data_IF_207347681402
#
_entry.id   IF_207347681402
#
_cell.length_a   1.000
_cell.length_b   1.000
_cell.length_c   1.000
_cell.angle_alpha   90.00
_cell.angle_beta   90.00
_cell.angle_gamma   90.00
#
_symmetry.space_group_name_H-M   'P 1'
#
loop_
_entity.id
_entity.type
_entity.pdbx_description
1 polymer ?
#
# COMPACT_ATOMS: atom_id res chain seq x y z
N UNK A 1 27.32 -22.21 -2.43
CA UNK A 1 25.85 -21.03 -2.55
C UNK A 1 26.03 -19.93 -3.63
N UNK A 2 25.05 -20.11 -5.05
CA UNK A 2 25.00 -19.23 -5.91
C UNK A 2 24.61 -18.13 -5.46
N UNK A 3 25.60 -17.00 -5.64
CA UNK A 3 25.20 -15.44 -5.49
C UNK A 3 24.15 -15.54 -6.52
N UNK A 4 22.87 -15.11 -5.72
CA UNK A 4 21.67 -14.54 -6.53
C UNK A 4 22.32 -13.38 -7.40
N UNK A 5 22.48 -12.94 -8.46
CA UNK A 5 22.68 -11.86 -8.88
C UNK A 5 21.49 -10.71 -8.71
N UNK A 6 21.97 -9.42 -8.28
CA UNK A 6 20.98 -8.63 -8.03
C UNK A 6 20.16 -7.94 -9.01
N UNK A 7 19.08 -8.34 -9.17
CA UNK A 7 17.67 -7.63 -10.08
C UNK A 7 18.07 -6.44 -10.09
N UNK A 8 17.84 -5.37 -10.43
CA UNK A 8 17.16 -4.09 -10.82
C UNK A 8 18.74 -3.11 -10.88
N UNK A 9 19.65 -3.58 -11.36
CA UNK A 9 21.26 -3.10 -11.20
C UNK A 9 21.28 -2.80 -9.86
N UNK A 10 21.05 -3.62 -8.85
CA UNK A 10 21.11 -4.09 -7.41
C UNK A 10 21.20 -2.51 -6.56
N UNK A 11 21.84 -2.41 -5.59
CA UNK A 11 21.57 -1.24 -4.54
C UNK A 11 21.80 -0.12 -5.20
N UNK A 12 22.29 0.90 -6.30
CA UNK A 12 22.46 1.97 -7.00
C UNK A 12 20.61 2.23 -7.64
N UNK A 13 20.25 0.72 -8.33
CA UNK A 13 19.06 1.14 -9.01
C UNK A 13 17.88 0.63 -7.61
N UNK A 14 17.70 -0.02 -7.09
CA UNK A 14 16.90 -0.26 -6.08
C UNK A 14 16.66 1.66 -5.00
N UNK A 15 17.94 2.37 -4.98
CA UNK A 15 17.64 3.34 -4.59
C UNK A 15 17.02 4.00 -5.34
N UNK A 16 17.11 4.11 -6.65
CA UNK A 16 16.88 5.12 -8.01
C UNK A 16 14.98 4.80 -8.09
N UNK A 17 14.80 3.19 -7.97
CA UNK A 17 12.95 3.08 -8.00
C UNK A 17 12.93 3.72 -6.65
N UNK A 18 12.86 4.14 -5.61
CA UNK A 18 12.28 4.34 -3.90
C UNK A 18 12.87 5.68 -4.30
N UNK A 19 13.39 6.01 -4.90
CA UNK A 19 13.19 7.84 -5.12
C UNK A 19 11.71 8.69 -6.00
N UNK A 20 12.24 7.30 -7.55
CA UNK A 20 11.06 7.89 -8.32
C UNK A 20 9.43 7.23 -8.00
N UNK A 21 9.54 6.21 -7.13
CA UNK A 21 8.20 5.81 -6.77
C UNK A 21 7.39 6.69 -5.98
N UNK A 22 7.69 7.80 -4.99
CA UNK A 22 7.86 8.43 -4.06
C UNK A 22 7.49 9.48 -4.83
N UNK A 23 8.61 10.23 -6.29
CA UNK A 23 8.49 11.46 -6.83
C UNK A 23 7.22 11.57 -7.95
N UNK A 24 7.08 10.44 -8.64
CA UNK A 24 6.19 10.31 -9.72
C UNK A 24 4.51 10.64 -9.46
N UNK A 25 3.76 10.13 -8.19
CA UNK A 25 2.77 10.21 -7.89
C UNK A 25 2.45 12.12 -7.08
N UNK A 26 3.40 12.47 -6.39
CA UNK A 26 3.35 14.06 -6.14
C UNK A 26 3.26 14.80 -7.42
N UNK A 27 4.02 14.12 -8.03
CA UNK A 27 4.32 15.33 -9.20
C UNK A 27 3.01 15.21 -10.50
N UNK A 28 2.49 13.99 -10.41
CA UNK A 28 1.23 14.03 -11.34
C UNK A 28 0.45 14.39 -10.67
N UNK A 29 -0.21 14.38 -8.93
CA UNK A 29 -1.02 15.58 -8.19
C UNK A 29 -0.95 16.81 -9.16
N UNK A 30 0.54 17.41 -8.98
CA UNK A 30 0.86 19.02 -8.86
C UNK A 30 0.25 19.02 -10.74
N UNK A 31 0.60 18.34 -11.30
CA UNK A 31 0.06 18.55 -13.19
C UNK A 31 -1.44 18.45 -13.08
N UNK A 32 -2.32 17.53 -12.76
CA UNK A 32 -3.25 17.78 -12.65
C UNK A 32 -4.07 18.51 -11.93
N UNK A 33 -3.58 19.40 -10.38
CA UNK A 33 -4.08 20.78 -10.32
C UNK A 33 -3.50 21.60 -11.18
N UNK A 34 -2.64 22.06 -11.21
CA UNK A 34 -1.77 23.05 -11.72
C UNK A 34 -1.92 23.38 -13.11
N UNK A 35 -1.94 22.53 -14.05
CA UNK A 35 -1.44 22.16 -15.53
C UNK A 35 -2.83 21.34 -16.61
N UNK A 36 -3.55 21.18 -15.54
CA UNK A 36 -5.00 20.26 -16.01
C UNK A 36 -4.54 18.72 -16.70
N UNK A 37 -3.37 18.44 -15.84
CA UNK A 37 -3.05 16.89 -16.39
C UNK A 37 -1.71 17.42 -17.39
N UNK A 38 -1.58 18.33 -17.98
CA UNK A 38 -0.66 18.61 -18.56
C UNK A 38 1.15 18.74 -18.42
N UNK A 39 2.19 18.74 -18.47
CA UNK A 39 3.45 18.79 -18.42
C UNK A 39 3.45 20.00 -16.98
N UNK A 40 3.51 19.98 -15.72
CA UNK A 40 3.78 20.85 -14.65
C UNK A 40 5.28 21.49 -14.87
N UNK A 41 5.38 23.17 -14.61
CA UNK A 41 6.90 23.31 -14.79
C UNK A 41 6.42 24.58 -13.93
N UNK A 42 7.15 24.45 -12.47
CA UNK A 42 7.30 25.70 -11.55
C UNK A 42 7.59 26.65 -11.68
N UNK A 43 7.47 28.07 -12.05
CA UNK A 43 8.48 29.03 -12.46
C UNK A 43 9.80 29.39 -11.37
N UNK A 44 9.49 28.52 -9.80
CA UNK A 44 10.57 28.43 -9.18
C UNK A 44 10.36 27.18 -8.20
N UNK A 45 11.86 26.98 -7.13
CA UNK A 45 11.21 25.73 -6.43
C UNK A 45 10.50 25.98 -4.97
N UNK A 46 10.13 27.43 -5.34
CA UNK A 46 9.80 28.02 -4.02
C UNK A 46 8.66 27.81 -3.95
N UNK A 47 7.66 27.96 -5.85
CA UNK A 47 6.90 27.69 -5.91
C UNK A 47 6.21 26.52 -5.98
N UNK A 48 7.51 25.40 -6.39
CA UNK A 48 7.43 23.95 -6.02
C UNK A 48 6.37 23.38 -4.88
N UNK A 49 7.28 24.42 -4.15
CA UNK A 49 7.29 23.65 -2.32
C UNK A 49 5.68 24.24 -1.99
N UNK A 50 5.40 25.06 -2.15
CA UNK A 50 4.29 26.07 -1.99
C UNK A 50 3.05 25.35 -2.27
N UNK A 51 2.89 24.92 -3.78
CA UNK A 51 2.35 24.21 -4.80
C UNK A 51 2.19 22.72 -4.00
N UNK A 52 3.11 22.31 -3.43
CA UNK A 52 3.16 20.91 -2.72
C UNK A 52 2.14 21.45 -1.79
N UNK A 53 2.69 21.80 -0.60
CA UNK A 53 2.19 22.21 0.71
C UNK A 53 0.71 22.43 0.50
N UNK A 54 0.49 23.28 -0.40
CA UNK A 54 -1.14 23.52 -0.76
C UNK A 54 -2.13 22.26 -1.15
N UNK A 55 -1.80 21.29 -2.05
CA UNK A 55 -2.19 20.18 -2.60
C UNK A 55 -1.84 19.24 -2.13
N UNK A 56 -0.79 18.68 -1.41
CA UNK A 56 -0.26 17.37 -0.65
C UNK A 56 -0.39 17.70 0.89
N UNK A 57 -0.93 18.32 1.70
CA UNK A 57 -0.50 18.43 2.94
C UNK A 57 -1.49 17.28 3.74
N UNK A 58 -0.93 16.60 4.21
CA UNK A 58 -1.28 15.30 5.32
C UNK A 58 -2.73 15.95 6.07
N UNK A 59 -4.01 15.89 5.93
CA UNK A 59 -5.13 15.97 6.83
C UNK A 59 -5.87 15.11 7.89
N UNK A 60 -6.17 15.23 8.81
CA UNK A 60 -6.37 14.40 9.74
C UNK A 60 -7.93 13.66 9.01
N UNK A 61 -8.68 14.58 8.30
CA UNK A 61 -9.56 13.79 7.62
C UNK A 61 -9.41 12.66 6.72
N UNK A 62 -7.88 13.00 5.94
CA UNK A 62 -7.29 12.23 5.09
C UNK A 62 -6.87 10.85 5.83
N UNK A 63 -6.26 11.32 6.78
CA UNK A 63 -6.17 10.28 7.39
C UNK A 63 -7.11 9.00 8.29
N UNK A 64 -7.77 9.57 8.37
CA UNK A 64 -8.99 9.04 9.20
C UNK A 64 -9.82 7.80 7.86
N UNK A 65 -10.10 8.66 6.83
CA UNK A 65 -10.91 8.25 5.72
C UNK A 65 -9.88 6.97 5.27
N UNK A 66 -8.33 7.04 4.80
CA UNK A 66 -7.50 6.29 3.87
C UNK A 66 -7.55 5.14 5.13
N UNK A 67 -6.59 5.02 6.38
CA UNK A 67 -6.76 4.31 7.30
C UNK A 67 -7.70 3.70 7.47
N UNK A 68 -9.01 4.20 7.89
CA UNK A 68 -10.23 3.64 8.31
C UNK A 68 -10.38 2.77 7.22
N UNK A 69 -10.40 2.75 5.84
CA UNK A 69 -10.47 1.93 4.80
C UNK A 69 -9.50 0.61 4.46
N UNK A 70 -8.19 0.90 4.78
CA UNK A 70 -7.55 -0.17 5.09
C UNK A 70 -7.83 -0.91 6.60
N UNK A 71 -8.07 -0.33 7.71
CA UNK A 71 -8.71 -1.20 8.58
C UNK A 71 -9.71 -2.17 8.51
N UNK A 72 -10.54 -1.36 7.95
CA UNK A 72 -12.66 -2.26 7.21
C UNK A 72 -11.66 -2.99 6.32
N UNK A 73 -11.12 -2.91 5.35
CA UNK A 73 -10.20 -4.29 4.06
C UNK A 73 -9.75 -5.26 4.71
N UNK A 74 -9.28 -4.69 5.85
CA UNK A 74 -8.25 -5.57 6.85
C UNK A 74 -9.23 -6.73 7.40
N UNK A 75 -10.36 -6.04 8.47
CA UNK A 75 -11.28 -6.85 9.02
C UNK A 75 -12.29 -7.64 7.91
N UNK A 76 -12.86 -6.94 6.65
CA UNK A 76 -12.97 -8.14 6.06
C UNK A 76 -12.78 -8.89 5.12
N UNK A 77 -11.39 -9.03 5.17
CA UNK A 77 -10.38 -9.85 4.68
C UNK A 77 -10.62 -10.98 6.13
N UNK A 78 -10.55 -10.57 7.25
CA UNK A 78 -10.71 -12.07 8.23
C UNK A 78 -12.45 -12.43 8.25
N UNK A 79 -12.90 -11.34 8.25
CA UNK A 79 -14.35 -11.92 9.08
C UNK A 79 -15.58 -12.76 7.46
N UNK A 80 -15.48 -11.57 6.24
CA UNK A 80 -16.34 -12.02 5.38
C UNK A 80 -16.37 -13.54 4.50
N UNK A 81 -17.61 -14.34 4.18
CA UNK A 81 -17.39 -15.53 3.81
C UNK A 81 -16.47 -15.42 2.41
N UNK A 82 -15.66 -16.73 1.91
CA UNK A 82 -14.84 -16.82 0.53
C UNK A 82 -14.25 -18.69 0.55
N UNK A 83 -14.22 -18.69 -0.54
CA UNK A 83 -13.56 -20.02 -0.74
C UNK A 83 -12.60 -20.00 -0.26
N UNK A 84 -11.56 -21.18 0.35
CA UNK A 84 -10.87 -21.19 0.97
C UNK A 84 -9.69 -21.79 -0.01
N UNK A 85 -8.35 -21.50 -0.41
CA UNK A 85 -7.51 -22.00 -1.55
C UNK A 85 -6.43 -22.36 -0.98
N UNK A 86 -5.92 -23.57 -0.93
CA UNK A 86 -4.07 -23.64 -1.21
C UNK A 86 -3.70 -23.01 -1.63
N UNK A 87 -2.28 -22.11 -1.53
CA UNK A 87 -1.55 -21.75 -2.45
C UNK A 87 -0.18 -22.44 -2.59
N UNK A 88 0.59 -21.61 -3.44
CA UNK A 88 2.36 -22.84 -3.77
C UNK A 88 3.15 -23.16 -2.43
N UNK A 89 3.40 -24.16 -2.56
CA UNK A 89 4.63 -24.59 -1.44
C UNK A 89 5.44 -23.22 -1.75
N UNK A 90 6.09 -23.04 -0.49
CA UNK A 90 7.16 -22.10 -0.40
C UNK A 90 8.29 -22.71 0.08
N UNK A 91 9.23 -22.66 -0.79
CA UNK A 91 10.27 -23.78 -0.94
C UNK A 91 11.35 -23.13 0.47
N UNK A 92 11.67 -22.21 0.34
CA UNK A 92 12.38 -21.34 2.07
C UNK A 92 11.62 -21.69 2.95
N UNK A 93 10.49 -22.04 3.16
CA UNK A 93 9.48 -22.31 4.87
C UNK A 93 9.40 -24.54 4.43
N UNK A 94 9.98 -24.58 4.44
CA UNK A 94 9.85 -26.26 3.86
C UNK A 94 8.98 -26.78 3.18
N UNK A 95 8.70 -25.73 2.17
CA UNK A 95 7.22 -26.71 1.30
C UNK A 95 5.96 -26.27 1.56
N UNK A 96 6.40 -25.74 2.92
CA UNK A 96 5.02 -25.03 3.76
C UNK A 96 3.73 -25.10 2.63
N UNK A 97 2.48 -24.97 2.36
CA UNK A 97 1.46 -24.39 1.85
C UNK A 97 0.55 -23.82 2.60
N UNK A 98 0.43 -22.47 2.29
CA UNK A 98 -0.25 -21.39 2.91
C UNK A 98 -2.16 -21.87 2.45
N UNK A 99 -2.92 -21.92 3.91
CA UNK A 99 -4.42 -21.69 3.04
C UNK A 99 -4.63 -19.92 3.16
N UNK A 100 -5.49 -19.80 1.64
CA UNK A 100 -5.85 -18.22 1.66
C UNK A 100 -7.46 -18.69 1.58
N UNK A 101 -8.10 -17.21 2.20
CA UNK A 101 -9.24 -16.95 2.29
C UNK A 101 -9.59 -15.60 0.99
N UNK A 102 -10.24 -16.28 0.01
CA UNK A 102 -10.41 -15.76 -1.50
C UNK A 102 -12.18 -14.76 -1.17
N UNK A 103 -11.98 -13.94 0.09
CA UNK A 103 -13.30 -13.09 0.05
C UNK A 103 -13.37 -12.01 -0.72
N UNK A 104 -12.36 -11.69 -1.65
CA UNK A 104 -12.00 -10.05 -1.98
C UNK A 104 -13.07 -9.19 -2.90
N UNK A 105 -14.04 -10.42 -3.95
CA UNK A 105 -15.46 -10.31 -4.06
C UNK A 105 -16.67 -9.82 -3.12
N UNK A 106 -16.75 -10.33 -2.43
CA UNK A 106 -17.86 -10.00 -0.69
C UNK A 106 -16.94 -9.19 -0.32
N UNK A 107 -15.79 -8.18 -0.10
CA UNK A 107 -15.40 -7.60 0.38
C UNK A 107 -15.82 -6.45 -0.50
N UNK A 108 -15.73 -6.44 -1.95
CA UNK A 108 -15.46 -5.29 -2.58
C UNK A 108 -17.62 -4.76 -2.50
N UNK A 109 -18.60 -6.06 -2.87
CA UNK A 109 -19.71 -5.64 -2.61
C UNK A 109 -19.86 -5.28 -1.32
N UNK A 110 -19.11 -5.89 -0.32
CA UNK A 110 -20.09 -5.03 1.00
C UNK A 110 -19.29 -3.74 1.24
N UNK A 111 -18.26 -3.08 0.60
CA UNK A 111 -17.45 -2.03 0.95
C UNK A 111 -18.46 -1.28 -0.02
N UNK A 112 -18.88 -0.99 -1.54
CA UNK A 112 -20.01 -0.59 -2.30
C UNK A 112 -21.38 -0.47 -1.12
N UNK A 113 -21.47 -1.48 -0.65
CA UNK A 113 -22.82 -1.10 0.33
C UNK A 113 -22.73 -0.40 1.20
N UNK A 114 -21.91 0.30 1.89
CA UNK A 114 -21.31 0.46 3.39
C UNK A 114 -20.55 1.93 2.22
N UNK A 115 -20.22 2.33 1.88
CA UNK A 115 -20.31 3.71 0.78
C UNK A 115 -21.22 4.34 0.44
N UNK A 116 -22.50 3.54 -0.12
CA UNK A 116 -23.88 3.96 -0.36
C UNK A 116 -24.54 4.25 0.57
N UNK A 117 -24.53 3.75 1.85
CA UNK A 117 -25.12 3.77 3.16
C UNK A 117 -24.46 5.23 3.32
N UNK A 118 -23.19 5.51 3.64
CA UNK A 118 -22.78 6.11 5.03
C UNK A 118 -23.15 7.61 3.58
N UNK A 119 -23.42 7.24 2.15
CA UNK A 119 -23.23 8.50 1.47
C UNK A 119 -24.91 8.83 1.48
N UNK A 120 -25.93 8.22 0.91
CA UNK A 120 -26.95 8.41 1.70
C UNK A 120 -27.89 9.21 3.32
N UNK A 121 -27.18 8.37 3.80
CA UNK A 121 -26.96 8.80 5.53
C UNK A 121 -27.00 10.15 5.20
N UNK A 122 -25.51 10.94 4.56
CA UNK A 122 -25.18 11.94 4.71
C UNK A 122 -24.09 12.22 5.68
N UNK A 123 -23.81 11.18 6.40
CA UNK A 123 -22.46 11.23 6.92
C UNK A 123 -20.90 11.50 6.29
N UNK A 124 -20.44 11.16 5.18
CA UNK A 124 -19.42 11.22 4.06
C UNK A 124 -20.16 11.28 2.89
N UNK A 125 -19.64 12.45 1.97
CA UNK A 125 -19.69 12.75 1.02
C UNK A 125 -18.89 11.57 -0.09
N UNK A 126 -19.30 11.62 -1.24
CA UNK A 126 -18.55 10.59 -2.14
C UNK A 126 -17.65 11.50 -2.43
N UNK A 127 -17.86 12.99 -2.68
CA UNK A 127 -16.33 13.94 -3.62
C UNK A 127 -15.57 13.74 -1.87
N UNK A 128 -15.28 13.56 -1.17
CA UNK A 128 -14.60 13.83 -0.02
C UNK A 128 -13.26 13.09 -0.98
N UNK A 129 -13.12 12.17 -1.41
CA UNK A 129 -11.64 10.92 -1.80
C UNK A 129 -11.46 12.26 -2.90
N UNK A 130 -11.87 12.74 -3.80
CA UNK A 130 -11.52 13.74 -4.94
C UNK A 130 -11.02 14.92 -4.44
N UNK A 131 -11.88 15.32 -3.35
CA UNK A 131 -11.74 16.85 -2.89
C UNK A 131 -10.58 16.51 -2.37
N UNK A 132 -10.13 15.79 -1.75
CA UNK A 132 -8.69 15.52 -0.82
C UNK A 132 -7.78 14.59 -1.08
N UNK A 133 -7.59 13.93 -2.90
CA UNK A 133 -7.09 13.39 -3.49
C UNK A 133 -5.00 13.92 -3.00
N UNK A 134 -4.96 14.80 -2.81
CA UNK A 134 -3.86 14.65 -2.99
C UNK A 134 -3.32 14.86 -1.62
N UNK A 135 -4.24 15.38 -0.10
CA UNK A 135 -3.59 14.63 0.98
C UNK A 135 -3.99 13.36 1.42
N UNK A 136 -5.04 12.40 0.96
CA UNK A 136 -5.09 10.87 1.03
C UNK A 136 -3.46 10.27 0.37
N UNK A 137 -3.05 11.27 -0.97
CA UNK A 137 -2.08 10.30 -1.66
C UNK A 137 -0.90 10.48 -0.93
N UNK A 138 -0.97 12.14 -0.04
CA UNK A 138 0.52 11.95 1.11
C UNK A 138 0.41 11.08 2.17
N UNK A 139 -0.87 11.08 2.60
CA UNK A 139 -1.47 10.13 3.73
C UNK A 139 -0.73 8.70 3.64
N UNK A 140 -1.11 8.14 2.18
CA UNK A 140 -1.12 6.77 1.97
C UNK A 140 0.26 6.18 1.15
N UNK A 141 1.28 7.59 1.11
CA UNK A 141 2.85 7.16 1.27
C UNK A 141 3.25 6.72 2.20
N UNK A 142 3.15 7.91 3.38
CA UNK A 142 3.52 7.98 5.04
C UNK A 142 3.10 6.84 5.68
N UNK A 143 1.75 5.88 5.37
CA UNK A 143 1.33 5.19 6.09
C UNK A 143 2.11 3.72 5.51
N UNK A 144 2.88 3.67 3.84
CA UNK A 144 3.34 2.68 3.40
C UNK A 144 4.62 2.43 3.38
N UNK A 145 5.32 3.63 3.76
CA UNK A 145 6.47 3.47 4.25
C UNK A 145 6.86 3.17 5.82
N UNK A 146 5.64 3.62 6.71
CA UNK A 146 5.77 3.36 8.24
C UNK A 146 5.90 2.02 8.22
N UNK A 147 5.07 1.37 7.25
CA UNK A 147 4.26 -0.23 7.14
C UNK A 147 5.37 -1.11 7.19
N UNK A 148 6.06 -0.51 5.33
CA UNK A 148 7.64 -1.18 5.20
C UNK A 148 8.82 -1.07 5.85
N UNK A 149 8.62 0.03 6.85
CA UNK A 149 9.77 -0.41 7.98
C UNK A 149 9.35 -1.00 9.12
N UNK A 150 8.21 -1.23 9.03
CA UNK A 150 7.96 -2.21 10.23
C UNK A 150 7.56 -3.64 10.30
N UNK A 151 7.44 -4.25 8.67
CA UNK A 151 7.29 -5.41 8.07
C UNK A 151 9.06 -5.68 7.67
N UNK A 152 10.00 -4.64 7.67
CA UNK A 152 11.15 -5.14 7.64
C UNK A 152 11.93 -5.72 9.05
N UNK A 153 11.88 -4.48 9.70
CA UNK A 153 12.15 -4.91 11.31
C UNK A 153 11.61 -5.84 11.93
N UNK A 154 10.45 -6.39 11.47
CA UNK A 154 9.42 -7.93 12.33
C UNK A 154 10.22 -8.43 12.16
N UNK A 155 10.25 -8.59 10.57
CA UNK A 155 11.00 -9.67 10.12
C UNK A 155 12.31 -10.21 10.33
N UNK A 156 13.33 -9.20 10.37
CA UNK A 156 14.47 -9.31 11.39
C UNK A 156 14.37 -10.13 12.71
N UNK A 157 13.79 -9.36 13.15
CA UNK A 157 12.81 -9.86 14.96
C UNK A 157 12.79 -11.04 14.83
N UNK A 158 11.86 -11.50 14.00
CA UNK A 158 10.76 -13.04 14.46
C UNK A 158 12.15 -14.05 13.15
N UNK A 159 13.41 -13.74 13.10
CA UNK A 159 14.02 -14.21 12.06
C UNK A 159 13.43 -15.32 10.91
N UNK A 160 12.48 -14.69 10.21
CA UNK A 160 11.00 -14.87 9.08
C UNK A 160 11.93 -14.40 8.30
N UNK A 161 13.07 -14.05 8.27
CA UNK A 161 14.01 -13.62 6.77
C UNK A 161 13.96 -14.65 5.09
N UNK A 162 14.11 -13.78 4.34
CA UNK A 162 13.96 -14.73 3.63
C UNK A 162 14.88 -14.00 2.10
N UNK A 163 15.78 -15.05 1.56
CA UNK A 163 16.65 -14.36 0.32
C UNK A 163 17.44 -13.29 0.71
N UNK A 164 18.32 -13.03 2.02
CA UNK A 164 18.87 -12.07 2.09
C UNK A 164 19.99 -11.57 1.35
N UNK A 165 20.73 -10.42 1.19
CA UNK A 165 22.25 -10.20 0.10
C UNK A 165 22.67 -9.55 1.12
N UNK A 166 22.71 -8.92 2.13
CA UNK A 166 23.23 -8.74 2.86
C UNK A 166 24.00 -6.98 2.93
N UNK A 167 22.91 -6.23 1.97
CA UNK A 167 22.89 -4.89 1.30
C UNK A 167 21.48 -4.49 2.37
N UNK A 168 21.59 -3.79 3.17
CA UNK A 168 20.57 -2.89 4.07
C UNK A 168 19.75 -2.61 2.54
N UNK A 169 19.80 -1.69 2.14
CA UNK A 169 19.18 -0.72 1.16
C UNK A 169 18.41 -1.87 0.33
N UNK A 170 19.26 -2.23 -0.68
CA UNK A 170 18.33 -3.38 -1.49
C UNK A 170 17.80 -4.39 -1.09
N UNK A 171 17.99 -5.42 0.44
CA UNK A 171 16.97 -5.96 1.33
C UNK A 171 15.73 -5.57 1.85
N UNK A 172 16.04 -3.95 1.97
CA UNK A 172 14.70 -3.71 1.68
C UNK A 172 13.79 -3.22 0.65
N UNK A 173 14.44 -2.62 -0.09
CA UNK A 173 13.64 -2.61 -1.31
C UNK A 173 13.33 -4.05 -2.05
N UNK A 174 13.52 -4.84 -1.88
CA UNK A 174 13.38 -6.42 -2.19
C UNK A 174 12.17 -7.24 -1.40
N UNK A 175 12.24 -6.36 -0.17
CA UNK A 175 11.52 -7.01 0.52
C UNK A 175 12.22 -8.08 1.77
N UNK A 176 11.81 -8.45 2.79
CA UNK A 176 12.64 -9.51 3.50
C UNK A 176 11.87 -10.68 3.97
N UNK A 177 10.28 -10.28 4.04
CA UNK A 177 9.64 -11.43 4.03
C UNK A 177 8.73 -12.11 2.90
N UNK A 178 8.49 -12.88 2.65
CA UNK A 178 7.80 -13.34 1.92
C UNK A 178 6.28 -13.30 1.36
N UNK A 179 5.69 -13.67 2.40
CA UNK A 179 4.45 -13.58 2.65
C UNK A 179 4.36 -13.38 4.49
N UNK A 180 4.61 -12.36 4.57
CA UNK A 180 3.99 -11.32 5.33
C UNK A 180 2.01 -11.46 6.22
N UNK A 181 2.23 -12.21 8.00
CA UNK A 181 1.47 -12.74 8.12
C UNK A 181 0.95 -11.84 9.38
N UNK A 182 -0.19 -11.49 9.16
CA UNK A 182 -0.95 -11.15 11.04
C UNK A 182 -2.37 -11.51 11.05
N UNK A 183 -2.33 -12.14 12.26
CA UNK A 183 -3.52 -12.73 13.20
C UNK A 183 -4.56 -11.72 13.45
N UNK A 184 -5.91 -11.14 12.94
CA UNK A 184 -6.41 -10.75 13.45
C UNK A 184 -8.24 -11.36 13.35
N UNK A 185 -8.68 -11.50 14.36
CA UNK A 185 -10.20 -11.76 15.21
C UNK A 185 -10.02 -13.52 14.68
N UNK A 186 -9.05 -14.21 15.12
CA UNK A 186 -8.57 -15.48 14.64
C UNK A 186 -8.18 -16.10 13.51
N UNK A 187 -8.53 -15.28 12.35
CA UNK A 187 -7.40 -15.52 11.05
C UNK A 187 -5.98 -14.85 10.76
N UNK A 188 -5.64 -15.41 10.26
CA UNK A 188 -4.18 -15.61 9.14
C UNK A 188 -4.21 -14.65 8.16
N UNK A 189 -4.34 -13.16 8.11
CA UNK A 189 -4.70 -12.63 6.87
C UNK A 189 -2.74 -12.30 6.25
N UNK A 190 -3.23 -12.33 4.90
CA UNK A 190 -1.98 -12.38 4.55
C UNK A 190 -1.82 -11.02 3.97
N UNK A 191 -0.48 -9.94 4.45
CA UNK A 191 -0.77 -8.42 3.77
C UNK A 191 -0.25 -8.12 2.48
N UNK A 192 0.36 -9.39 1.90
CA UNK A 192 0.90 -8.73 0.64
C UNK A 192 -0.09 -9.42 -0.38
N UNK A 193 -1.21 -10.24 -0.07
CA UNK A 193 -2.12 -10.64 -0.75
C UNK A 193 -3.10 -9.53 -0.49
N UNK A 194 -3.44 -8.98 0.24
CA UNK A 194 -4.59 -8.02 1.20
C UNK A 194 -4.23 -6.58 0.30
N UNK A 195 -2.53 -6.14 0.19
CA UNK A 195 -2.45 -4.78 -0.62
C UNK A 195 -3.08 -4.89 -1.46
N UNK A 196 -2.25 -6.27 -2.48
CA UNK A 196 -2.27 -6.54 -4.16
C UNK A 196 -3.94 -6.72 -4.54
N UNK A 197 -5.17 -7.51 -3.77
CA UNK A 197 -6.19 -8.02 -4.20
C UNK A 197 -7.58 -7.35 -4.21
N UNK A 198 -7.11 -6.21 -2.97
CA UNK A 198 -8.11 -5.20 -2.06
C UNK A 198 -7.83 -4.02 -2.22
N UNK A 199 -6.60 -3.85 -1.69
CA UNK A 199 -6.40 -1.80 -1.60
C UNK A 199 -6.19 -1.87 -2.81
N UNK A 200 -5.50 -1.89 -3.47
CA UNK A 200 -5.07 -1.43 -4.89
C UNK A 200 -6.22 -1.03 -5.77
N UNK A 201 -6.84 -2.53 -6.38
CA UNK A 201 -8.09 -2.42 -6.93
C UNK A 201 -9.10 -1.71 -6.25
N UNK A 202 -9.63 -1.54 -5.25
CA UNK A 202 -10.89 -0.92 -4.56
C UNK A 202 -10.49 0.60 -4.60
N UNK A 203 -9.20 0.93 -4.51
CA UNK A 203 -9.07 2.09 -4.94
C UNK A 203 -8.57 2.81 -6.00
N UNK A 204 -8.78 1.65 -7.13
CA UNK A 204 -8.60 1.97 -8.56
C UNK A 204 -9.74 2.31 -9.39
N UNK A 205 -10.61 1.42 -8.89
CA UNK A 205 -12.06 1.57 -9.05
C UNK A 205 -13.30 2.87 -8.55
#
# INVERSE_FOLDING_TARGET
>A
MRREEKEFGGTPGAIGLIIFSHFVPFYLALSLQYSSGGLYYPSSFNTLLQNFKETCLPTWSAFFLYTGFCLLQLIFAAILPGPEVKGLPVPTENNRQYTYKCNALASWYATLLLVAILHLTGIIRLTILADQFGSVLCVAVICSDILSVIIHFYAIHTKQTCRMTHSPIYDFFMGVWLNPRIKILGQEVDLKMLAEVRLSWLLLF
#
